data_IF_801024422251
#
_entry.id   IF_801024422251
#
_cell.length_a   1.000
_cell.length_b   1.000
_cell.length_c   1.000
_cell.angle_alpha   90.00
_cell.angle_beta   90.00
_cell.angle_gamma   90.00
#
_symmetry.space_group_name_H-M   'P 1'
#
loop_
_entity.id
_entity.type
_entity.pdbx_description
1 polymer ?
#
# COMPACT_ATOMS: atom_id res chain seq x y z
N UNK A 1 -22.35 8.94 -15.70
CA UNK A 1 -20.90 8.76 -15.29
C UNK A 1 -20.09 7.76 -14.24
N UNK A 2 -20.70 8.17 -13.01
CA UNK A 2 -19.91 7.67 -12.07
C UNK A 2 -20.07 5.99 -11.66
N UNK A 3 -21.62 5.74 -12.30
CA UNK A 3 -21.46 4.22 -12.36
C UNK A 3 -20.84 3.38 -12.88
N UNK A 4 -20.09 4.01 -14.14
CA UNK A 4 -19.20 3.96 -15.17
C UNK A 4 -17.59 3.72 -14.83
N UNK A 5 -17.60 4.60 -13.76
CA UNK A 5 -16.22 4.74 -13.31
C UNK A 5 -16.45 3.76 -11.56
N UNK A 6 -17.33 3.39 -11.55
CA UNK A 6 -17.27 2.71 -10.52
C UNK A 6 -17.28 0.67 -10.72
N UNK A 7 -18.27 0.63 -12.19
CA UNK A 7 -17.90 -0.27 -12.42
C UNK A 7 -16.00 -0.81 -13.43
N UNK A 8 -15.68 0.17 -13.73
CA UNK A 8 -14.34 0.07 -14.44
C UNK A 8 -13.27 -0.10 -12.90
N UNK A 9 -13.16 0.57 -12.18
CA UNK A 9 -12.79 0.48 -10.77
C UNK A 9 -12.54 -0.48 -10.06
N UNK A 10 -14.03 -1.38 -10.23
CA UNK A 10 -14.01 -2.59 -9.03
C UNK A 10 -14.58 -3.75 -9.60
N UNK A 11 -14.50 -3.70 -11.09
CA UNK A 11 -15.22 -5.13 -11.58
C UNK A 11 -14.05 -5.20 -12.70
N UNK A 12 -14.31 -4.45 -14.19
CA UNK A 12 -13.51 -4.51 -15.59
C UNK A 12 -11.97 -4.25 -15.51
N UNK A 13 -11.62 -3.54 -14.40
CA UNK A 13 -9.98 -3.28 -13.83
C UNK A 13 -9.35 -4.29 -13.02
N UNK A 14 -8.76 -5.38 -13.44
CA UNK A 14 -8.08 -6.85 -13.13
C UNK A 14 -7.99 -6.45 -11.55
N UNK A 15 -8.27 -7.20 -10.78
CA UNK A 15 -8.22 -7.07 -9.11
C UNK A 15 -6.98 -6.95 -8.29
N UNK A 16 -6.07 -7.25 -9.61
CA UNK A 16 -4.54 -8.02 -8.62
C UNK A 16 -3.78 -6.47 -9.44
N UNK A 17 -4.46 -5.88 -10.56
CA UNK A 17 -3.48 -4.58 -11.18
C UNK A 17 -3.57 -3.55 -10.10
N UNK A 18 -2.12 -3.07 -9.85
CA UNK A 18 -1.75 -1.88 -9.30
C UNK A 18 -1.45 -0.44 -9.97
N UNK A 19 -2.38 0.78 -10.23
CA UNK A 19 -2.71 1.83 -10.94
C UNK A 19 -1.86 2.95 -10.77
N UNK A 20 -0.99 2.81 -9.72
CA UNK A 20 0.20 3.79 -9.31
C UNK A 20 1.54 3.02 -8.48
N UNK A 21 2.49 3.49 -8.60
CA UNK A 21 3.71 3.05 -8.23
C UNK A 21 3.73 3.56 -6.66
N UNK A 22 3.03 4.26 -6.51
CA UNK A 22 3.24 4.80 -4.68
C UNK A 22 2.08 3.72 -4.14
N UNK A 23 0.70 3.12 -4.77
CA UNK A 23 0.07 1.87 -4.35
C UNK A 23 1.26 0.65 -4.20
N UNK A 24 2.07 0.53 -5.35
CA UNK A 24 2.64 -0.58 -5.57
C UNK A 24 3.55 -0.99 -4.36
N UNK A 25 4.43 0.60 -4.15
CA UNK A 25 5.41 0.26 -2.90
C UNK A 25 4.80 -0.23 -1.53
N UNK A 26 3.64 0.93 -1.24
CA UNK A 26 2.76 0.61 -0.28
C UNK A 26 2.40 -0.82 0.36
N UNK A 27 2.04 -1.38 -0.95
CA UNK A 27 1.37 -2.85 -0.94
C UNK A 27 2.81 -3.74 -0.57
N UNK A 28 3.75 -3.42 -1.47
CA UNK A 28 5.01 -3.91 -0.90
C UNK A 28 5.73 -4.34 0.17
N UNK A 29 5.70 -2.73 1.12
CA UNK A 29 6.19 -2.95 2.23
C UNK A 29 5.06 -3.33 3.69
N UNK A 30 4.21 -3.08 3.20
CA UNK A 30 2.56 -3.43 4.47
C UNK A 30 2.93 -5.11 4.15
N UNK A 31 2.90 -5.87 2.82
CA UNK A 31 3.59 -7.07 2.60
C UNK A 31 4.35 -7.68 3.58
N UNK A 32 5.35 -7.09 3.29
CA UNK A 32 7.03 -7.26 3.76
C UNK A 32 6.86 -7.19 5.33
N UNK A 33 6.34 -6.05 6.18
CA UNK A 33 6.21 -5.92 7.57
C UNK A 33 5.41 -7.17 7.75
N UNK A 34 3.90 -7.26 7.46
CA UNK A 34 3.08 -8.46 7.32
C UNK A 34 3.81 -9.94 7.80
N UNK A 35 4.75 -10.36 7.25
CA UNK A 35 5.25 -11.38 6.50
C UNK A 35 6.22 -11.68 7.60
N UNK A 36 7.11 -10.56 8.22
CA UNK A 36 8.07 -10.06 9.39
C UNK A 36 7.19 -10.18 10.48
N UNK A 37 5.98 -10.22 10.79
CA UNK A 37 5.08 -10.54 12.28
C UNK A 37 5.64 -8.64 12.90
N UNK A 38 5.70 -8.15 11.85
CA UNK A 38 5.33 -6.13 12.31
C UNK A 38 6.77 -6.24 12.85
N UNK A 39 7.58 -6.82 13.11
CA UNK A 39 9.50 -6.72 13.18
C UNK A 39 9.96 -5.90 12.63
N UNK A 40 10.32 -5.93 11.20
CA UNK A 40 10.46 -4.86 10.25
C UNK A 40 9.79 -4.54 9.36
N UNK A 41 10.22 -2.79 9.09
CA UNK A 41 9.26 -2.28 8.34
C UNK A 41 9.85 -2.32 6.62
N UNK A 42 11.22 -3.23 6.81
CA UNK A 42 12.17 -3.24 5.61
C UNK A 42 11.16 -3.95 4.35
N UNK A 43 11.57 -3.52 3.03
CA UNK A 43 10.69 -4.30 2.07
C UNK A 43 11.81 -5.15 1.77
N UNK A 44 11.42 -6.68 1.99
CA UNK A 44 12.08 -7.76 1.80
C UNK A 44 12.08 -7.93 -0.23
N UNK A 45 13.74 -7.99 -0.41
CA UNK A 45 13.67 -8.12 -1.67
C UNK A 45 14.03 -10.20 -1.98
N UNK A 46 12.72 -10.69 -1.62
CA UNK A 46 12.78 -11.89 -2.58
C UNK A 46 13.49 -12.34 -3.62
N UNK A 47 13.61 -11.87 -4.52
CA UNK A 47 14.45 -11.95 -5.72
C UNK A 47 15.85 -12.49 -5.31
N UNK A 48 16.64 -12.05 -4.40
CA UNK A 48 17.83 -11.67 -3.94
C UNK A 48 18.39 -13.41 -4.21
N UNK A 49 18.06 -14.27 -4.21
CA UNK A 49 18.40 -15.42 -4.77
C UNK A 49 18.73 -15.33 -6.17
N UNK A 50 18.41 -14.73 -7.27
CA UNK A 50 18.40 -14.57 -8.54
C UNK A 50 19.36 -13.78 -8.75
N UNK A 51 18.80 -12.42 -8.17
CA UNK A 51 19.90 -11.36 -8.35
C UNK A 51 20.72 -10.86 -7.21
N UNK A 52 21.73 -11.17 -6.55
CA UNK A 52 22.17 -11.01 -4.92
C UNK A 52 22.56 -9.85 -5.65
N UNK A 53 23.43 -8.97 -6.38
CA UNK A 53 23.32 -7.72 -6.81
C UNK A 53 22.88 -6.91 -6.81
N UNK A 54 20.87 -7.46 -6.74
CA UNK A 54 19.92 -6.04 -7.08
C UNK A 54 19.96 -5.38 -8.51
N UNK A 55 20.46 -6.11 -9.68
CA UNK A 55 20.53 -5.10 -10.87
C UNK A 55 19.30 -5.20 -11.71
N UNK A 56 17.95 -5.71 -11.24
CA UNK A 56 17.16 -5.92 -11.81
C UNK A 56 16.10 -6.14 -10.67
N UNK A 57 16.10 -5.08 -9.67
CA UNK A 57 15.57 -5.21 -8.84
C UNK A 57 13.83 -4.05 -9.45
N UNK A 58 12.95 -3.75 -8.99
CA UNK A 58 11.84 -2.90 -8.96
C UNK A 58 11.98 -1.89 -8.63
N UNK A 59 12.44 -2.16 -7.75
CA UNK A 59 12.69 -0.63 -6.43
C UNK A 59 13.89 0.40 -7.09
N UNK A 60 13.02 1.43 -7.31
CA UNK A 60 13.96 2.44 -7.86
C UNK A 60 13.42 3.74 -7.08
N UNK A 61 14.38 4.77 -6.54
CA UNK A 61 14.22 6.12 -6.23
C UNK A 61 13.48 7.02 -7.34
N UNK A 62 12.57 7.33 -6.63
CA UNK A 62 12.27 8.19 -5.68
C UNK A 62 11.44 7.61 -4.60
N UNK A 63 10.57 5.89 -4.91
CA UNK A 63 10.00 5.87 -3.89
C UNK A 63 10.15 5.19 -2.95
N UNK A 64 11.71 4.08 -3.25
CA UNK A 64 12.19 3.87 -1.78
C UNK A 64 13.58 4.63 -1.42
N UNK A 65 14.25 4.18 0.03
CA UNK A 65 15.39 4.58 0.28
C UNK A 65 15.82 3.57 0.75
N UNK A 66 17.45 3.52 0.28
CA UNK A 66 18.19 2.43 1.51
C UNK A 66 18.16 3.35 2.81
N UNK A 67 17.95 2.63 3.71
CA UNK A 67 18.30 3.08 5.21
C UNK A 67 18.78 2.23 6.10
N UNK A 68 19.61 2.62 7.35
CA UNK A 68 20.28 1.52 8.31
C UNK A 68 19.27 0.54 8.58
N UNK A 69 18.17 0.45 8.67
CA UNK A 69 17.11 -0.62 8.79
C UNK A 69 16.47 -1.54 7.63
N UNK A 70 17.30 -1.01 6.32
CA UNK A 70 17.29 -2.05 5.08
C UNK A 70 16.49 -0.69 3.98
N UNK A 71 16.01 -1.38 3.07
CA UNK A 71 15.23 -0.54 1.74
C UNK A 71 13.94 -0.65 2.95
N UNK A 72 13.21 1.30 2.29
CA UNK A 72 11.74 1.22 2.71
C UNK A 72 11.58 2.22 1.68
N UNK A 73 9.94 2.42 1.82
CA UNK A 73 9.17 3.70 0.93
C UNK A 73 9.49 4.75 1.84
N UNK A 74 9.58 5.69 0.41
CA UNK A 74 9.78 7.28 1.47
C UNK A 74 8.07 7.71 1.86
N UNK A 75 7.04 6.63 1.78
CA UNK A 75 5.49 6.97 2.79
C UNK A 75 5.76 6.84 3.88
N UNK A 76 5.17 7.89 4.77
CA UNK A 76 4.78 7.78 6.19
C UNK A 76 4.57 6.43 6.46
N UNK A 77 5.22 6.06 7.83
CA UNK A 77 5.06 4.61 8.37
C UNK A 77 3.55 3.85 8.86
N UNK A 78 3.40 5.29 9.27
CA UNK A 78 1.68 4.90 9.75
C UNK A 78 0.70 4.72 8.56
N UNK A 79 0.97 4.87 7.39
CA UNK A 79 0.08 4.16 6.68
C UNK A 79 0.42 2.61 6.11
N UNK A 80 1.56 2.36 6.21
CA UNK A 80 2.11 1.15 6.07
C UNK A 80 1.59 0.19 7.27
N UNK A 81 1.59 0.90 8.77
CA UNK A 81 1.16 0.09 9.65
C UNK A 81 0.00 -0.76 9.68
N UNK A 82 -1.02 0.66 9.28
CA UNK A 82 -2.32 0.39 9.04
C UNK A 82 -2.52 -0.58 7.93
N UNK A 83 -2.14 -0.41 6.78
CA UNK A 83 -2.58 -1.04 5.97
C UNK A 83 -2.07 -2.75 6.01
N UNK A 84 -1.03 -3.28 6.62
CA UNK A 84 -0.70 -3.57 6.51
C UNK A 84 -0.96 -5.29 7.27
N UNK A 85 -2.42 -5.09 8.12
CA UNK A 85 -3.19 -6.36 8.73
C UNK A 85 -3.84 -6.88 8.20
N UNK A 86 -5.00 -5.81 7.23
CA UNK A 86 -5.47 -5.87 5.97
C UNK A 86 -5.10 -6.66 4.50
N UNK A 87 -3.68 -6.43 4.19
CA UNK A 87 -3.09 -7.31 3.24
C UNK A 87 -2.73 -8.40 3.51
N UNK A 88 -2.38 -8.39 5.30
CA UNK A 88 -2.11 -10.20 5.12
C UNK A 88 -3.35 -10.85 5.01
N UNK A 89 -4.66 -10.22 5.71
CA UNK A 89 -5.50 -11.03 5.37
C UNK A 89 -6.48 -11.46 4.05
N UNK A 90 -6.53 -9.74 3.26
CA UNK A 90 -7.02 -9.74 1.80
C UNK A 90 -6.26 -9.54 1.03
N UNK A 91 -4.81 -9.41 0.93
CA UNK A 91 -4.01 -8.90 -0.04
C UNK A 91 -4.34 -7.36 -1.02
N UNK A 92 -4.57 -7.03 -2.52
CA UNK A 92 -4.89 -6.22 -2.56
C UNK A 92 -6.30 -5.82 -2.27
N UNK A 93 -7.32 -6.90 -2.19
CA UNK A 93 -8.94 -6.52 -1.27
C UNK A 93 -8.73 -5.72 -0.52
N UNK A 94 -7.97 -6.41 0.64
CA UNK A 94 -7.10 -5.69 2.03
C UNK A 94 -7.11 -4.13 1.58
N UNK A 95 -6.19 -3.96 0.53
CA UNK A 95 -5.71 -2.35 0.59
C UNK A 95 -6.85 -1.63 -0.11
N UNK A 96 -7.70 -1.93 -0.68
CA UNK A 96 -8.55 -1.57 -1.42
C UNK A 96 -10.03 -1.04 -0.16
N UNK A 97 -10.11 -2.09 0.53
CA UNK A 97 -10.91 -1.83 1.74
C UNK A 97 -10.01 -0.70 2.77
N UNK A 98 -9.20 -0.84 2.94
CA UNK A 98 -8.57 0.22 3.96
C UNK A 98 -8.54 1.69 2.92
N UNK A 99 -8.34 1.71 1.96
CA UNK A 99 -9.08 2.95 0.85
C UNK A 99 -10.33 3.81 0.96
N UNK A 100 -10.92 2.38 0.69
CA UNK A 100 -12.65 2.89 1.35
C UNK A 100 -12.82 3.35 2.75
N UNK A 101 -12.34 2.92 3.68
CA UNK A 101 -12.70 3.20 4.45
C UNK A 101 -12.12 4.33 5.06
N UNK A 102 -10.84 4.57 4.63
CA UNK A 102 -10.32 6.04 5.03
C UNK A 102 -10.85 7.34 4.33
N UNK A 103 -11.73 7.01 3.00
CA UNK A 103 -12.51 7.68 2.22
C UNK A 103 -13.77 8.23 3.40
N UNK A 104 -14.36 6.84 3.95
CA UNK A 104 -15.82 7.35 4.77
C UNK A 104 -15.15 7.63 5.54
N UNK A 105 -14.11 7.82 6.54
CA UNK A 105 -13.37 8.50 7.69
C UNK A 105 -13.11 9.86 7.65
N UNK A 106 -12.96 10.29 6.32
CA UNK A 106 -12.99 11.48 5.82
C UNK A 106 -14.19 12.14 5.52
N UNK A 107 -14.72 11.68 5.19
CA UNK A 107 -16.20 12.35 4.74
C UNK A 107 -16.58 12.56 5.88
N UNK A 108 -17.14 11.64 7.01
CA UNK A 108 -17.64 11.34 8.31
C UNK A 108 -16.90 12.82 8.82
N UNK A 109 -15.35 12.94 9.02
CA UNK A 109 -15.00 13.75 9.69
C UNK A 109 -15.28 15.18 9.16
N UNK A 110 -15.40 15.38 7.93
CA UNK A 110 -15.78 16.45 7.88
C UNK A 110 -17.41 17.19 7.98
N UNK A 111 -17.86 16.16 8.09
CA UNK A 111 -19.24 16.59 7.99
C UNK A 111 -19.45 16.72 9.31
N UNK A 112 -19.01 16.17 10.28
CA UNK A 112 -19.39 16.42 11.61
C UNK A 112 -18.28 17.49 12.08
N UNK A 113 -17.28 18.36 11.11
CA UNK A 113 -16.77 20.11 11.88
C UNK A 113 -17.46 20.52 10.80
N UNK A 114 -18.78 20.45 10.09
CA UNK A 114 -19.82 21.23 9.23
C UNK A 114 -21.19 21.65 10.25
N UNK A 115 -21.60 20.27 11.29
CA UNK A 115 -22.58 20.37 12.47
C UNK A 115 -21.88 21.45 13.39
N UNK A 116 -21.06 21.53 13.62
CA UNK A 116 -20.38 21.87 14.65
C UNK A 116 -20.21 23.80 14.41
N UNK A 117 -20.19 24.16 13.14
CA UNK A 117 -20.18 26.03 13.04
C UNK A 117 -22.17 26.10 13.15
#
# INVERSE_FOLDING_TARGET
MLVVYAMLAFVMLAPYVIYSGDYGITYVQARSLAANRFRSPAIDYRGAFLDPDRRFTPFRPPFVIETRGGLQAIFPPLGIVLAAPFVAIGDFAGMRAVSIASAAVIIWGAWRLLERR
#
